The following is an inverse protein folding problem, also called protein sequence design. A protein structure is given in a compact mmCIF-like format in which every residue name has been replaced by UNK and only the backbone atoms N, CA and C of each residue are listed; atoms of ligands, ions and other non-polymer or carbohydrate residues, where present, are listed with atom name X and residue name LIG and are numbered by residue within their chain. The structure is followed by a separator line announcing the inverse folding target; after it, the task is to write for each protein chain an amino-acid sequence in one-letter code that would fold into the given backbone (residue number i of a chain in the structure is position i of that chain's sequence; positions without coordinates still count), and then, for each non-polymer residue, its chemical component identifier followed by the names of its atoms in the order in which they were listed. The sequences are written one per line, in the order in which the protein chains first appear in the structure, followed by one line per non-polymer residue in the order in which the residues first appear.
data_IF_783536076807
#
_entry.id   IF_783536076807
#
_cell.length_a   1.000
_cell.length_b   1.000
_cell.length_c   1.000
_cell.angle_alpha   90.00
_cell.angle_beta   90.00
_cell.angle_gamma   90.00
#
_symmetry.space_group_name_H-M   'P 1'
#
loop_
_entity.id
_entity.type
_entity.pdbx_description
1 polymer ?
#
# COMPACT_ATOMS: atom_id res chain seq x y z
N UNK A 1 -18.73 -28.25 1.40
CA UNK A 1 -17.75 -28.62 0.19
C UNK A 1 -16.75 -29.52 0.56
N UNK A 2 -16.62 -30.04 1.61
CA UNK A 2 -16.02 -31.77 1.66
C UNK A 2 -14.59 -30.92 1.93
N UNK A 3 -13.97 -30.29 2.11
CA UNK A 3 -12.35 -29.74 2.40
C UNK A 3 -12.26 -29.76 3.98
N UNK A 4 -11.12 -29.98 4.66
CA UNK A 4 -10.61 -29.92 5.72
C UNK A 4 -10.06 -28.61 6.02
N UNK A 5 -10.22 -27.20 6.90
CA UNK A 5 -9.03 -26.59 7.32
C UNK A 5 -7.75 -27.01 6.53
N UNK A 6 -6.67 -26.10 6.41
CA UNK A 6 -5.69 -26.15 6.33
C UNK A 6 -4.83 -25.50 7.47
N UNK A 7 -3.91 -26.21 8.43
CA UNK A 7 -2.64 -25.21 9.43
C UNK A 7 -2.71 -23.93 9.17
N UNK A 8 -3.15 -22.26 9.30
CA UNK A 8 -2.35 -21.46 8.63
C UNK A 8 -0.67 -21.22 8.89
N UNK A 9 -0.48 -22.14 9.40
CA UNK A 9 0.98 -22.09 9.56
C UNK A 9 2.10 -22.99 8.54
N UNK A 10 1.16 -23.73 7.73
CA UNK A 10 1.55 -24.21 6.50
C UNK A 10 1.11 -23.45 5.03
N UNK A 11 0.93 -22.17 5.46
CA UNK A 11 0.25 -21.27 4.57
C UNK A 11 1.49 -20.18 4.32
N UNK A 12 2.14 -19.90 3.51
CA UNK A 12 2.93 -18.52 2.96
C UNK A 12 2.19 -17.99 1.74
N UNK A 13 1.87 -16.33 1.63
CA UNK A 13 1.53 -15.82 1.17
C UNK A 13 2.52 -14.90 -0.08
N UNK A 14 2.32 -14.98 -0.90
CA UNK A 14 3.40 -14.24 -1.75
C UNK A 14 2.45 -13.34 -3.08
N UNK A 15 3.18 -12.40 -3.65
CA UNK A 15 2.97 -11.51 -4.44
C UNK A 15 4.03 -10.65 -5.12
N UNK A 16 4.05 -10.27 -6.30
CA UNK A 16 5.34 -9.36 -6.93
C UNK A 16 4.10 -7.66 -7.30
N UNK A 17 5.49 -6.75 -7.02
CA UNK A 17 4.29 -5.37 -7.41
C UNK A 17 3.22 -5.00 -6.89
N UNK A 18 2.17 -4.77 -7.03
CA UNK A 18 1.27 -4.69 -6.64
C UNK A 18 0.28 -5.78 -5.99
N UNK A 19 0.48 -6.67 -6.14
CA UNK A 19 0.45 -8.00 -5.77
C UNK A 19 1.37 -8.26 -4.48
N UNK A 20 2.30 -7.88 -4.28
CA UNK A 20 3.55 -7.66 -3.33
C UNK A 20 2.81 -6.74 -2.28
N UNK A 21 2.31 -5.44 -3.02
CA UNK A 21 1.66 -4.90 -1.65
C UNK A 21 0.08 -5.87 -1.23
N UNK A 22 -0.72 -6.36 -1.83
CA UNK A 22 -1.88 -7.02 -1.77
C UNK A 22 -1.76 -7.82 -0.48
N UNK A 23 -0.31 -8.59 -0.47
CA UNK A 23 0.03 -9.74 0.05
C UNK A 23 0.25 -9.39 1.52
N UNK A 24 0.62 -8.07 2.03
CA UNK A 24 0.70 -7.00 2.98
C UNK A 24 -0.14 -6.69 3.39
N UNK A 25 -1.31 -6.22 2.45
CA UNK A 25 -2.66 -5.49 2.89
C UNK A 25 -3.45 -6.73 3.85
N UNK A 26 -3.17 -7.82 3.33
CA UNK A 26 -4.10 -8.84 3.40
C UNK A 26 -3.26 -9.58 4.91
N UNK A 27 -1.98 -9.24 5.23
CA UNK A 27 -1.37 -9.80 6.75
C UNK A 27 -1.26 -8.75 7.45
N UNK A 28 -1.87 -7.46 6.96
CA UNK A 28 -2.66 -6.16 8.31
C UNK A 28 -3.93 -6.73 8.03
N UNK A 29 -4.83 -6.93 7.53
CA UNK A 29 -6.33 -7.47 7.78
C UNK A 29 -6.28 -8.59 8.59
N UNK A 30 -5.52 -9.94 8.31
CA UNK A 30 -5.55 -11.08 8.82
C UNK A 30 -5.14 -10.74 10.94
N UNK A 31 -4.32 -10.08 10.93
CA UNK A 31 -3.57 -9.06 11.94
C UNK A 31 -4.71 -8.27 12.57
N UNK A 32 -5.63 -7.62 12.23
CA UNK A 32 -6.55 -6.71 12.89
C UNK A 32 -7.34 -7.50 13.08
N UNK A 33 -7.84 -8.13 12.76
CA UNK A 33 -9.12 -9.14 12.60
C UNK A 33 -9.42 -10.41 13.61
N UNK A 34 -7.66 -10.47 14.24
CA UNK A 34 -7.31 -11.41 15.02
C UNK A 34 -7.24 -12.56 14.78
N UNK A 35 -6.72 -12.82 13.29
CA UNK A 35 -7.43 -14.40 12.61
C UNK A 35 -5.91 -14.93 12.92
N UNK A 36 -5.58 -16.06 12.73
CA UNK A 36 -4.41 -16.91 13.06
C UNK A 36 -3.51 -16.58 11.42
N UNK A 37 -2.28 -16.18 12.13
CA UNK A 37 -1.26 -16.05 11.32
C UNK A 37 -0.44 -16.94 10.36
N UNK A 38 -0.33 -16.81 9.15
CA UNK A 38 0.35 -17.53 8.24
C UNK A 38 1.60 -18.01 8.67
N UNK A 39 2.34 -18.84 7.79
CA UNK A 39 3.19 -18.93 8.04
C UNK A 39 4.94 -18.12 8.06
N UNK A 40 4.35 -17.56 6.34
CA UNK A 40 5.09 -15.72 6.16
C UNK A 40 4.35 -15.41 4.90
N UNK A 41 5.11 -14.41 4.50
CA UNK A 41 4.34 -13.53 3.14
C UNK A 41 6.08 -13.41 3.18
N UNK A 42 5.81 -13.50 1.70
CA UNK A 42 7.06 -12.82 0.94
C UNK A 42 6.90 -11.89 -0.65
N UNK A 43 7.50 -11.05 -0.57
CA UNK A 43 7.41 -10.44 -1.89
C UNK A 43 8.12 -9.83 -2.93
N UNK A 44 7.98 -9.59 -4.06
CA UNK A 44 8.80 -9.55 -4.84
C UNK A 44 8.58 -8.21 -5.42
N UNK A 45 9.42 -6.56 -4.90
CA UNK A 45 9.25 -5.50 -5.81
C UNK A 45 8.22 -4.95 -4.88
N UNK A 46 7.38 -4.76 -3.75
CA UNK A 46 6.10 -4.62 -3.35
C UNK A 46 6.10 -2.91 -3.46
N UNK A 47 4.58 -3.08 -4.16
CA UNK A 47 4.12 -1.57 -3.92
C UNK A 47 3.70 -1.53 -3.19
N UNK A 48 4.17 -0.76 -1.78
CA UNK A 48 3.35 -0.59 -0.58
C UNK A 48 3.22 1.29 -0.23
N UNK A 49 3.64 1.90 -0.94
CA UNK A 49 3.22 3.11 -1.03
C UNK A 49 2.75 3.72 -2.15
N UNK A 50 1.57 3.72 -2.46
CA UNK A 50 0.77 4.64 -3.49
C UNK A 50 0.98 5.97 -3.31
N UNK A 51 1.89 6.71 -2.59
CA UNK A 51 1.79 8.26 -2.70
C UNK A 51 2.87 8.31 -3.59
N UNK A 52 3.66 7.54 -3.66
CA UNK A 52 4.81 7.48 -4.39
C UNK A 52 6.27 8.83 -4.01
N UNK A 53 5.65 8.03 -2.77
CA UNK A 53 6.51 9.76 -1.97
C UNK A 53 8.07 9.56 -1.86
N UNK A 54 8.72 8.07 -1.68
CA UNK A 54 10.49 7.72 -1.73
C UNK A 54 11.49 7.92 -2.36
N UNK A 55 12.77 8.64 -2.54
CA UNK A 55 13.31 8.75 -3.68
C UNK A 55 13.82 8.08 -4.63
N UNK A 56 14.12 6.80 -4.61
CA UNK A 56 13.69 5.89 -5.53
C UNK A 56 12.60 5.94 -7.05
N UNK A 57 11.44 6.63 -6.14
CA UNK A 57 10.09 6.57 -7.06
C UNK A 57 10.83 7.96 -8.54
N UNK A 58 10.97 8.46 -7.88
CA UNK A 58 11.84 9.96 -8.40
C UNK A 58 12.56 10.24 -9.38
N UNK A 59 13.82 9.52 -8.77
CA UNK A 59 15.19 9.16 -9.20
C UNK A 59 15.49 9.35 -10.94
N UNK A 60 15.89 10.47 -11.35
CA UNK A 60 16.11 10.75 -13.14
C UNK A 60 17.37 9.39 -13.80
N UNK A 61 18.09 9.35 -12.98
CA UNK A 61 19.30 8.07 -13.06
C UNK A 61 18.67 6.17 -12.97
N UNK A 62 17.86 6.71 -12.36
CA UNK A 62 17.03 4.92 -11.88
C UNK A 62 16.85 4.54 -13.56
N UNK A 63 17.31 2.91 -13.74
CA UNK A 63 16.75 2.31 -15.23
C UNK A 63 15.63 1.59 -14.91
N UNK A 64 14.96 2.15 -14.31
CA UNK A 64 13.66 0.86 -14.15
C UNK A 64 12.82 0.88 -15.61
N UNK A 65 12.23 -0.30 -15.66
CA UNK A 65 11.34 -0.50 -16.97
C UNK A 65 10.09 0.51 -16.45
N UNK A 66 9.64 0.94 -15.38
CA UNK A 66 8.58 1.69 -14.50
C UNK A 66 9.30 3.26 -15.09
N UNK A 67 7.93 4.07 -15.30
CA UNK A 67 8.31 5.29 -15.65
C UNK A 67 8.73 6.05 -14.56
N UNK A 68 9.52 7.55 -14.48
CA UNK A 68 9.31 7.93 -13.46
C UNK A 68 7.78 8.33 -13.28
N UNK A 69 7.35 8.16 -11.83
CA UNK A 69 6.33 8.63 -11.24
C UNK A 69 5.57 9.75 -10.52
N UNK A 70 6.40 10.60 -10.26
CA UNK A 70 6.79 11.62 -9.45
C UNK A 70 5.50 12.99 -9.91
N UNK A 71 5.01 12.45 -11.52
CA UNK A 71 3.96 13.27 -11.74
C UNK A 71 2.26 12.74 -11.78
N UNK A 72 2.67 11.11 -11.74
CA UNK A 72 1.46 10.59 -11.57
C UNK A 72 1.24 9.87 -13.07
N UNK A 73 0.20 8.65 -13.51
CA UNK A 73 -0.27 8.93 -14.93
C UNK A 73 -0.99 9.21 -15.28
N UNK A 74 -0.64 10.14 -16.99
CA UNK A 74 -1.38 10.91 -17.11
C UNK A 74 -2.44 9.54 -18.32
N UNK A 75 -3.89 9.79 -18.49
CA UNK A 75 -4.56 9.05 -19.38
C UNK A 75 -5.35 10.03 -19.85
N UNK A 76 -6.06 9.69 -21.10
CA UNK A 76 -7.60 9.99 -22.01
C UNK A 76 -8.65 9.66 -21.57
N UNK A 77 -9.49 10.71 -21.13
CA UNK A 77 -11.00 10.73 -21.22
C UNK A 77 -11.65 9.38 -21.51
N UNK A 78 -12.61 8.99 -20.85
CA UNK A 78 -13.42 7.86 -21.85
C UNK A 78 -14.62 7.99 -21.05
N UNK A 79 -15.60 6.71 -21.30
CA UNK A 79 -16.88 7.14 -20.55
C UNK A 79 -16.38 5.72 -19.20
N UNK A 80 -15.51 5.04 -19.04
CA UNK A 80 -14.81 4.21 -18.12
C UNK A 80 -14.39 5.16 -17.14
N UNK A 81 -13.79 6.26 -17.43
CA UNK A 81 -12.86 6.93 -16.68
C UNK A 81 -14.21 7.79 -16.03
N UNK A 82 -14.93 8.16 -16.48
CA UNK A 82 -16.31 9.08 -16.51
C UNK A 82 -17.52 8.74 -15.36
N UNK A 83 -17.33 7.42 -15.38
CA UNK A 83 -18.08 5.93 -14.51
C UNK A 83 -17.73 5.65 -13.08
N UNK A 84 -15.63 5.87 -13.20
CA UNK A 84 -15.33 6.14 -12.40
C UNK A 84 -15.44 6.93 -11.28
N UNK A 85 -14.91 8.45 -12.13
CA UNK A 85 -14.77 9.50 -11.33
C UNK A 85 -16.72 9.60 -10.27
N UNK A 86 -17.36 9.40 -10.98
CA UNK A 86 -18.60 9.27 -10.48
C UNK A 86 -18.94 8.58 -8.61
N UNK A 87 -18.46 7.54 -9.23
CA UNK A 87 -18.40 6.44 -7.90
C UNK A 87 -17.34 6.78 -7.35
N UNK A 88 -16.11 6.93 -7.31
CA UNK A 88 -15.07 7.07 -6.71
C UNK A 88 -15.89 8.99 -5.86
N UNK A 89 -16.01 9.88 -6.45
CA UNK A 89 -16.58 11.03 -5.85
C UNK A 89 -17.41 10.51 -4.43
N UNK A 90 -18.66 9.41 -4.69
CA UNK A 90 -19.50 8.99 -3.58
C UNK A 90 -18.49 8.30 -2.62
N UNK A 91 -17.57 7.48 -2.74
CA UNK A 91 -16.71 6.54 -1.97
C UNK A 91 -15.44 7.57 -1.56
N UNK A 92 -15.24 9.21 -1.94
CA UNK A 92 -14.62 10.31 -1.40
C UNK A 92 -15.47 10.62 -0.35
N UNK A 93 -16.28 11.68 -0.56
CA UNK A 93 -17.50 11.66 0.30
C UNK A 93 -18.04 10.91 1.71
N UNK A 94 -17.95 9.73 1.45
CA UNK A 94 -18.13 8.66 2.53
C UNK A 94 -16.58 8.62 3.40
N UNK A 95 -15.50 8.73 2.74
CA UNK A 95 -14.02 8.37 3.36
C UNK A 95 -14.05 9.98 4.31
N UNK A 96 -14.88 10.98 3.55
CA UNK A 96 -14.04 12.12 4.24
C UNK A 96 -15.47 12.78 5.48
N UNK A 97 -16.58 11.72 5.21
CA UNK A 97 -17.39 12.25 6.41
C UNK A 97 -17.17 10.52 7.84
N UNK A 98 -16.35 9.86 7.56
CA UNK A 98 -16.29 8.68 8.52
C UNK A 98 -15.67 9.18 9.47
N UNK A 99 -16.03 9.08 10.26
CA UNK A 99 -15.78 9.35 11.81
C UNK A 99 -15.40 8.46 12.48
N UNK A 100 -14.82 7.25 12.02
CA UNK A 100 -14.46 6.05 12.53
C UNK A 100 -12.91 5.72 12.72
N UNK A 101 -11.91 5.73 13.93
CA UNK A 101 -11.13 5.69 14.53
C UNK A 101 -10.25 6.77 13.42
N UNK A 102 -8.60 6.34 14.05
CA UNK A 102 -7.60 7.89 13.21
C UNK A 102 -8.13 7.81 12.33
N UNK A 103 -7.72 9.23 11.86
CA UNK A 103 -7.64 10.18 10.53
C UNK A 103 -6.94 9.45 9.35
N UNK A 104 -7.95 8.53 8.81
CA UNK A 104 -7.31 7.58 7.95
C UNK A 104 -6.82 8.80 6.28
N UNK A 105 -6.67 10.09 6.73
CA UNK A 105 -6.71 10.57 5.47
C UNK A 105 -6.02 11.53 5.84
N UNK A 106 -5.19 12.68 4.58
CA UNK A 106 -4.61 13.64 5.03
C UNK A 106 -4.49 14.72 3.60
N UNK A 107 -4.40 16.32 4.23
CA UNK A 107 -4.56 17.18 3.31
C UNK A 107 -3.46 17.35 2.14
N UNK A 108 -2.60 16.84 1.96
CA UNK A 108 -1.32 16.09 1.51
C UNK A 108 -1.53 15.55 0.18
N UNK A 109 -2.43 14.84 0.35
CA UNK A 109 -2.84 13.86 -1.01
C UNK A 109 -3.85 14.69 -1.88
N UNK A 110 -4.26 15.46 -1.63
CA UNK A 110 -5.38 16.52 -2.24
C UNK A 110 -4.81 16.84 -3.46
N UNK A 111 -5.17 16.81 -4.41
CA UNK A 111 -4.11 17.15 -5.93
C UNK A 111 -5.26 17.92 -6.76
N UNK A 112 -5.55 19.10 -6.70
CA UNK A 112 -6.12 19.78 -7.98
C UNK A 112 -6.08 19.63 -9.23
N UNK A 113 -5.13 18.79 -9.95
CA UNK A 113 -4.96 18.59 -11.36
C UNK A 113 -4.81 17.37 -11.78
N UNK A 114 -5.40 16.19 -10.47
CA UNK A 114 -5.57 15.02 -11.10
C UNK A 114 -5.39 13.91 -9.93
N UNK A 115 -5.55 12.61 -10.20
CA UNK A 115 -5.54 11.44 -9.27
C UNK A 115 -3.96 10.99 -9.49
N UNK A 116 -3.47 10.25 -8.51
CA UNK A 116 -2.05 10.00 -8.42
C UNK A 116 -2.36 8.43 -9.10
N UNK A 117 -3.18 7.71 -8.67
CA UNK A 117 -3.84 6.78 -9.31
C UNK A 117 -4.46 5.93 -9.78
N UNK A 118 -4.20 5.05 -10.28
CA UNK A 118 -5.90 4.33 -10.66
C UNK A 118 -7.20 3.63 -9.91
N UNK A 119 -6.37 2.96 -8.72
CA UNK A 119 -6.80 1.69 -7.77
C UNK A 119 -7.38 2.84 -6.70
N UNK A 120 -7.26 4.06 -6.40
CA UNK A 120 -7.94 4.38 -5.29
C UNK A 120 -8.40 5.94 -5.48
N UNK A 121 -9.13 6.64 -5.05
CA UNK A 121 -9.53 8.24 -4.93
C UNK A 121 -7.84 8.43 -4.26
N UNK A 122 -7.46 9.73 -4.27
CA UNK A 122 -6.38 10.01 -3.35
C UNK A 122 -6.89 10.05 -1.80
N UNK A 123 -8.35 10.63 -1.08
CA UNK A 123 -8.22 10.46 0.03
C UNK A 123 -8.39 9.38 0.38
N UNK A 124 -8.22 8.15 -0.16
CA UNK A 124 -8.59 6.55 0.15
C UNK A 124 -6.70 5.70 0.66
N UNK A 125 -5.71 7.02 -0.16
CA UNK A 125 -4.57 6.61 -0.06
C UNK A 125 -3.77 6.37 1.25
N UNK A 126 -4.29 7.10 2.00
CA UNK A 126 -3.94 6.54 3.43
C UNK A 126 -4.30 5.81 4.31
N UNK A 127 -5.56 4.81 3.86
CA UNK A 127 -6.02 3.52 3.85
C UNK A 127 -5.10 2.62 4.47
N UNK A 128 -4.79 1.96 5.63
CA UNK A 128 -3.95 1.22 5.32
C UNK A 128 -3.35 -0.13 5.02
N UNK A 129 -4.56 -0.77 4.37
CA UNK A 129 -4.66 -1.56 2.99
C UNK A 129 -4.89 -1.25 1.75
N UNK A 130 -4.61 -0.27 1.44
CA UNK A 130 -4.82 0.43 0.24
C UNK A 130 -3.02 0.85 0.13
N UNK A 131 -2.44 1.57 1.07
CA UNK A 131 -0.83 2.01 1.22
C UNK A 131 -0.51 1.03 2.35
N UNK A 132 -0.10 -0.14 2.38
CA UNK A 132 0.63 -1.22 4.00
C UNK A 132 1.65 -0.05 4.55
N UNK A 133 2.31 0.81 3.59
CA UNK A 133 3.41 1.80 4.37
C UNK A 133 2.76 2.61 5.21
N UNK A 134 1.40 2.73 4.98
CA UNK A 134 0.96 4.22 5.87
C UNK A 134 -0.01 3.31 7.12
N UNK A 135 0.21 2.23 7.30
CA UNK A 135 -0.21 1.47 8.60
C UNK A 135 0.87 2.29 10.20
N UNK A 136 -0.07 2.16 11.06
CA UNK A 136 0.13 2.97 12.15
C UNK A 136 1.83 2.05 12.71
N UNK A 137 1.00 0.96 12.45
CA UNK A 137 2.10 -0.80 13.51
C UNK A 137 2.17 -1.19 12.27
N UNK A 138 3.23 -1.79 12.22
CA UNK A 138 3.41 -3.09 11.31
C UNK A 138 4.19 -4.40 12.20
N UNK A 139 3.58 -3.85 13.54
CA UNK A 139 4.39 -5.56 14.50
C UNK A 139 3.33 -6.62 14.28
N UNK A 140 3.68 -7.30 14.79
CA UNK A 140 2.93 -8.88 14.84
C UNK A 140 2.44 -9.43 13.80
N UNK A 141 3.20 -9.10 12.28
CA UNK A 141 3.34 -9.55 10.91
C UNK A 141 4.20 -10.99 10.97
N UNK A 142 3.37 -12.07 10.44
CA UNK A 142 4.62 -13.05 10.08
C UNK A 142 5.72 -12.86 9.43
N UNK A 143 6.84 -13.62 9.75
CA UNK A 143 8.12 -13.66 8.72
C UNK A 143 7.86 -12.92 7.49
N UNK A 144 8.71 -11.60 6.89
CA UNK A 144 8.26 -11.29 5.80
C UNK A 144 10.05 -11.65 5.31
N UNK A 145 9.83 -12.02 3.81
CA UNK A 145 10.88 -11.93 3.06
C UNK A 145 10.79 -10.68 2.14
N UNK A 146 11.41 -9.73 1.96
CA UNK A 146 10.94 -8.12 0.89
C UNK A 146 12.39 -8.53 0.26
N UNK A 147 12.28 -8.58 -1.29
CA UNK A 147 13.20 -8.52 -2.60
C UNK A 147 12.66 -7.41 -3.17
N UNK A 148 14.09 -6.87 -3.71
CA UNK A 148 13.65 -5.82 -4.43
C UNK A 148 15.49 -5.39 -4.92
N UNK A 149 15.23 -5.25 -6.57
CA UNK A 149 16.09 -4.81 -7.19
C UNK A 149 17.00 -3.39 -6.82
N UNK A 150 18.33 -3.57 -7.24
CA UNK A 150 18.88 -2.33 -6.99
C UNK A 150 19.01 -1.12 -7.79
N UNK A 151 18.29 -0.91 -9.16
CA UNK A 151 17.95 -0.21 -9.78
C UNK A 151 16.30 0.28 -9.83
N UNK A 152 15.81 -0.28 -8.93
CA UNK A 152 14.35 -0.13 -9.00
C UNK A 152 13.67 0.87 -8.45
N UNK A 153 12.51 1.53 -8.85
CA UNK A 153 11.80 2.55 -8.22
C UNK A 153 11.29 2.33 -7.42
N UNK A 154 10.77 0.86 -6.83
CA UNK A 154 10.24 0.73 -5.29
C UNK A 154 11.12 0.22 -4.97
N UNK A 155 12.23 0.31 -4.98
CA UNK A 155 13.33 -0.10 -3.83
C UNK A 155 13.77 0.09 -2.25
N UNK A 156 13.23 1.88 -2.37
CA UNK A 156 13.13 2.33 -1.10
C UNK A 156 11.91 2.12 -0.28
N UNK A 157 10.88 1.77 -0.67
CA UNK A 157 9.75 1.64 -0.28
C UNK A 157 9.78 0.16 0.02
N UNK A 158 10.82 -0.59 -0.25
CA UNK A 158 10.54 -2.17 -0.23
C UNK A 158 11.82 -2.25 1.27
N UNK A 159 12.71 -1.51 0.85
CA UNK A 159 13.76 -1.51 2.29
C UNK A 159 13.16 -0.59 3.70
N UNK A 160 12.37 0.51 3.27
CA UNK A 160 12.07 0.94 4.35
C UNK A 160 10.95 0.19 4.72
N UNK A 161 10.06 -1.16 4.41
CA UNK A 161 8.96 -1.04 4.92
C UNK A 161 9.57 -2.38 5.94
N UNK A 162 10.99 -3.07 5.49
CA UNK A 162 11.23 -4.04 6.04
C UNK A 162 12.05 -3.53 7.31
N UNK A 163 12.46 -2.31 7.30
CA UNK A 163 13.29 -1.70 8.32
C UNK A 163 12.02 -0.99 9.42
N UNK A 164 10.83 -0.90 8.67
CA UNK A 164 10.04 -0.09 10.12
C UNK A 164 8.99 -1.67 10.67
N UNK A 165 9.59 -2.87 9.82
CA UNK A 165 8.59 -4.16 10.41
C UNK A 165 9.61 -4.72 11.46
N UNK A 166 11.13 -4.79 11.18
CA UNK A 166 12.24 -5.03 12.32
C UNK A 166 12.19 -4.22 12.90
N UNK A 167 12.23 -2.44 13.03
CA UNK A 167 12.65 -2.33 14.10
C UNK A 167 11.78 -0.51 14.12
N UNK A 168 10.32 -1.17 14.88
CA UNK A 168 9.08 0.01 14.54
C UNK A 168 9.75 1.27 15.61
N UNK A 169 10.27 1.05 16.74
CA UNK A 169 10.72 2.24 17.57
C UNK A 169 11.69 3.25 16.96
N UNK A 170 12.53 2.72 15.91
CA UNK A 170 13.22 3.64 15.06
C UNK A 170 12.62 4.20 13.57
N UNK A 171 11.59 3.43 13.14
CA UNK A 171 11.67 3.84 11.79
C UNK A 171 10.10 4.07 12.18
N UNK A 172 9.27 4.54 12.85
CA UNK A 172 8.32 5.53 13.01
C UNK A 172 7.30 5.21 11.69
N UNK A 173 5.95 4.91 12.05
CA UNK A 173 4.55 5.24 10.63
C UNK A 173 4.34 6.69 10.89
N UNK A 174 3.66 6.80 10.18
CA UNK A 174 2.81 8.37 9.86
C UNK A 174 1.96 8.17 11.42
N UNK A 175 1.71 9.27 12.15
CA UNK A 175 0.69 9.49 13.17
C UNK A 175 0.25 10.50 12.58
N UNK A 176 -1.32 9.85 12.67
CA UNK A 176 -2.46 11.14 12.00
C UNK A 176 -3.41 11.10 13.17
N UNK A 177 -2.99 10.96 14.43
CA UNK A 177 -3.90 11.27 15.82
C UNK A 177 -2.96 12.92 16.16
N UNK A 178 -3.00 14.51 15.33
CA UNK A 178 -2.77 15.20 15.43
C UNK A 178 -3.81 16.41 16.22
#
# INVERSE_FOLDING_TARGET
AGFEPLNPKNIVISGDSAGGGLSLALGLAIRDAGLPSCAGITCWSPLVDLTHSTPSVSDDECIDFLPNLAKGINHAESQISKEFKEKAAALTAKIKKQNLGPKIWHDSFDKPDGRLEMYAPNEGLAIPYVSPMLAESLCNLPPLLLVAGGDERLRDEAIYFAHRSAEPNKYKGPSYNA
#
